data_IF_343374223596
#
_entry.id   IF_343374223596
#
_cell.length_a   1.000
_cell.length_b   1.000
_cell.length_c   1.000
_cell.angle_alpha   90.00
_cell.angle_beta   90.00
_cell.angle_gamma   90.00
#
_symmetry.space_group_name_H-M   'P 1'
#
loop_
_entity.id
_entity.type
_entity.pdbx_description
1 polymer ?
#
# COMPACT_ATOMS: atom_id res chain seq x y z
N UNK A 1 9.81 -6.04 -12.89
CA UNK A 1 11.13 -5.14 -13.70
C UNK A 1 11.45 -5.94 -15.03
N UNK A 2 11.51 -4.60 -15.85
CA UNK A 2 12.01 -5.18 -17.13
C UNK A 2 13.71 -5.66 -17.11
N UNK A 3 13.74 -6.85 -18.20
CA UNK A 3 15.55 -7.28 -18.22
C UNK A 3 16.00 -5.88 -19.26
N UNK A 4 16.41 -4.79 -18.18
CA UNK A 4 17.26 -3.34 -18.28
C UNK A 4 17.96 -2.75 -17.45
N UNK A 5 18.55 -1.96 -18.18
CA UNK A 5 19.80 -1.25 -17.16
C UNK A 5 18.72 -0.21 -16.26
N UNK A 6 19.39 0.11 -14.73
CA UNK A 6 18.99 1.56 -14.67
C UNK A 6 19.64 2.34 -14.72
N UNK A 7 19.39 3.57 -14.97
CA UNK A 7 19.81 4.42 -15.98
C UNK A 7 19.78 6.27 -14.85
N UNK A 8 20.43 7.11 -14.64
CA UNK A 8 21.01 8.23 -13.82
C UNK A 8 19.88 8.67 -14.45
N UNK A 9 19.19 9.83 -14.31
CA UNK A 9 18.20 10.70 -14.77
C UNK A 9 18.55 12.07 -14.09
N UNK A 10 19.80 12.22 -13.46
CA UNK A 10 20.52 13.16 -12.69
C UNK A 10 19.53 13.71 -11.18
N UNK A 11 20.32 14.58 -10.48
CA UNK A 11 19.95 15.03 -9.85
C UNK A 11 19.32 14.17 -8.37
N UNK A 12 19.93 13.29 -8.56
CA UNK A 12 19.85 11.93 -7.42
C UNK A 12 18.72 11.12 -8.10
N UNK A 13 18.27 11.29 -8.91
CA UNK A 13 17.15 10.41 -9.16
C UNK A 13 17.56 8.93 -10.25
N UNK A 14 17.04 7.58 -10.18
CA UNK A 14 17.16 6.78 -10.99
C UNK A 14 16.25 6.18 -11.47
N UNK A 15 16.03 6.14 -12.73
CA UNK A 15 15.17 5.74 -13.96
C UNK A 15 15.03 3.85 -13.63
N UNK A 16 14.23 3.38 -13.26
CA UNK A 16 13.84 1.95 -13.38
C UNK A 16 12.95 1.70 -14.53
N UNK A 17 13.46 0.63 -15.31
CA UNK A 17 12.41 0.34 -16.57
C UNK A 17 11.39 -0.81 -16.03
N UNK A 18 10.24 -0.88 -16.52
CA UNK A 18 9.40 -1.42 -16.34
C UNK A 18 7.96 -1.01 -17.19
N UNK A 19 7.95 -1.96 -18.40
CA UNK A 19 6.46 -1.83 -19.00
C UNK A 19 5.26 -2.22 -18.59
N UNK A 20 4.17 -0.89 -18.88
CA UNK A 20 3.19 -1.43 -18.31
C UNK A 20 2.66 -1.57 -16.85
N UNK A 21 3.65 -0.66 -16.03
CA UNK A 21 3.37 -0.53 -14.84
C UNK A 21 2.17 -0.07 -14.07
N UNK A 22 1.49 0.98 -14.97
CA UNK A 22 0.23 1.52 -14.03
C UNK A 22 0.47 2.76 -12.80
N UNK A 23 1.87 2.22 -12.70
CA UNK A 23 2.07 3.57 -11.03
C UNK A 23 1.77 4.68 -11.85
N UNK A 24 1.48 5.70 -10.60
CA UNK A 24 1.49 7.10 -10.59
C UNK A 24 2.79 7.80 -9.73
N UNK A 25 3.36 9.30 -10.55
CA UNK A 25 4.26 10.10 -9.31
C UNK A 25 3.39 10.17 -7.76
N UNK A 26 4.06 10.03 -7.06
CA UNK A 26 3.36 10.10 -5.60
C UNK A 26 3.07 8.10 -4.86
N UNK A 27 3.18 7.25 -5.67
CA UNK A 27 3.29 5.98 -5.32
C UNK A 27 4.39 5.40 -4.67
N UNK A 28 4.11 4.63 -3.98
CA UNK A 28 5.15 3.59 -3.05
C UNK A 28 5.29 2.69 -4.39
N UNK A 29 6.47 1.87 -4.69
CA UNK A 29 6.93 0.88 -5.27
C UNK A 29 7.91 0.03 -4.20
N UNK A 30 7.63 -1.76 -3.97
CA UNK A 30 8.32 -2.06 -3.26
C UNK A 30 9.47 -2.64 -4.67
N UNK A 31 10.92 -2.61 -5.05
CA UNK A 31 11.45 -3.23 -5.56
C UNK A 31 12.53 -4.66 -4.74
N UNK A 32 12.29 -5.74 -5.61
CA UNK A 32 12.87 -6.48 -5.11
C UNK A 32 13.38 -7.95 -5.97
N UNK A 33 14.53 -8.63 -5.66
CA UNK A 33 15.20 -9.40 -5.98
C UNK A 33 16.54 -8.86 -6.97
N UNK A 34 16.74 -7.34 -6.90
CA UNK A 34 17.90 -6.74 -7.44
C UNK A 34 19.02 -6.43 -6.33
N UNK A 35 19.98 -6.46 -7.10
CA UNK A 35 21.45 -6.06 -5.80
C UNK A 35 21.61 -5.13 -5.07
N UNK A 36 21.35 -3.47 -5.98
CA UNK A 36 21.61 -2.68 -5.37
C UNK A 36 19.68 -1.75 -4.80
N UNK A 37 18.64 -2.49 -5.46
CA UNK A 37 17.36 -1.70 -5.70
C UNK A 37 16.61 -2.07 -4.81
N UNK A 38 16.70 -3.01 -3.76
CA UNK A 38 15.99 -3.22 -2.97
C UNK A 38 15.41 -3.19 -1.57
N UNK A 39 14.00 -2.86 -1.77
CA UNK A 39 13.56 -1.76 -0.74
C UNK A 39 11.97 -1.17 -0.90
N UNK A 40 11.42 0.13 -0.34
CA UNK A 40 10.29 0.63 -0.66
C UNK A 40 10.80 1.80 -1.01
N UNK A 41 10.76 2.59 -2.71
CA UNK A 41 10.23 3.86 -3.08
C UNK A 41 9.43 4.52 -3.21
N UNK A 42 9.49 5.76 -2.79
CA UNK A 42 8.63 6.69 -3.55
C UNK A 42 8.53 7.07 -5.07
N UNK A 43 7.70 6.92 -6.22
CA UNK A 43 8.14 7.19 -7.40
C UNK A 43 8.14 9.32 -7.26
N UNK A 44 9.07 9.53 -7.76
CA UNK A 44 8.94 11.01 -7.80
C UNK A 44 9.14 11.63 -9.38
N UNK A 45 8.51 10.25 -10.38
CA UNK A 45 8.62 10.39 -11.67
C UNK A 45 8.21 9.23 -12.42
N UNK A 46 7.50 9.52 -13.45
CA UNK A 46 6.92 7.85 -14.58
C UNK A 46 6.78 8.93 -15.90
N UNK A 47 7.25 7.95 -17.13
CA UNK A 47 6.98 7.45 -18.06
C UNK A 47 5.82 7.44 -18.70
N UNK A 48 4.55 8.04 -17.87
CA UNK A 48 2.89 6.80 -18.41
C UNK A 48 3.43 5.66 -17.90
N UNK A 49 3.87 4.69 -18.66
CA UNK A 49 3.88 3.46 -18.34
C UNK A 49 5.54 2.88 -19.01
N UNK A 50 6.24 3.22 -19.26
CA UNK A 50 7.45 2.47 -19.59
C UNK A 50 8.59 2.89 -18.48
N UNK A 51 8.65 3.67 -17.74
CA UNK A 51 9.64 2.98 -16.67
C UNK A 51 8.73 4.26 -15.30
N UNK A 52 9.03 3.80 -14.02
CA UNK A 52 9.39 5.32 -12.83
C UNK A 52 10.88 5.32 -12.61
N UNK A 53 10.64 6.00 -12.42
CA UNK A 53 11.66 7.08 -10.98
C UNK A 53 11.82 7.60 -9.66
N UNK A 54 12.70 6.60 -9.28
CA UNK A 54 12.90 6.89 -7.93
C UNK A 54 13.99 7.51 -7.46
N UNK A 55 14.23 8.41 -5.88
CA UNK A 55 15.18 8.82 -5.34
C UNK A 55 16.39 7.89 -4.69
N UNK A 56 17.08 7.72 -5.08
CA UNK A 56 18.47 6.86 -4.99
C UNK A 56 19.53 7.30 -5.35
N UNK A 57 20.97 6.99 -4.74
CA UNK A 57 21.91 6.99 -5.47
C UNK A 57 22.40 6.29 -6.88
N UNK A 58 22.75 6.69 -7.74
CA UNK A 58 23.20 5.73 -8.53
C UNK A 58 23.87 5.02 -8.70
N UNK A 59 23.47 3.09 -8.91
CA UNK A 59 24.82 2.72 -8.70
C UNK A 59 24.36 1.64 -10.17
N UNK A 60 25.23 1.63 -11.27
CA UNK A 60 25.10 0.89 -12.53
C UNK A 60 24.67 -0.95 -11.97
N UNK A 61 23.63 -1.01 -12.30
CA UNK A 61 22.58 -2.39 -12.39
C UNK A 61 22.13 -2.73 -13.80
N UNK A 62 22.16 -3.98 -14.16
CA UNK A 62 21.04 -4.79 -15.28
C UNK A 62 20.14 -5.77 -14.28
N UNK A 63 18.90 -5.47 -14.84
CA UNK A 63 17.86 -6.38 -13.52
C UNK A 63 17.58 -7.66 -14.82
N UNK A 64 17.87 -8.84 -13.97
CA UNK A 64 17.09 -10.04 -14.84
C UNK A 64 15.96 -10.07 -15.65
N UNK A 65 14.63 -8.78 -15.26
CA UNK A 65 13.84 -9.23 -15.34
C UNK A 65 12.52 -9.94 -14.64
N UNK A 66 11.41 -10.10 -14.44
CA UNK A 66 10.82 -10.71 -13.37
C UNK A 66 10.97 -10.10 -12.12
N UNK A 67 11.27 -9.73 -11.74
CA UNK A 67 11.16 -9.04 -10.34
C UNK A 67 9.28 -8.73 -9.99
N UNK A 68 9.19 -9.98 -9.10
CA UNK A 68 7.88 -9.16 -8.61
C UNK A 68 7.44 -7.96 -7.80
N UNK A 69 6.84 -7.26 -8.73
CA UNK A 69 6.54 -5.90 -8.32
C UNK A 69 5.10 -5.91 -8.14
N UNK A 70 4.65 -5.88 -6.43
CA UNK A 70 3.49 -5.79 -6.24
C UNK A 70 2.91 -4.12 -5.69
N UNK A 71 2.17 -3.79 -6.82
CA UNK A 71 1.48 -2.96 -6.48
C UNK A 71 0.24 -3.39 -5.20
N UNK A 72 0.95 -3.34 -3.94
CA UNK A 72 -0.02 -3.54 -2.98
C UNK A 72 -1.20 -2.51 -2.98
N UNK A 73 -1.10 -1.22 -3.29
CA UNK A 73 -2.03 -0.08 -2.88
C UNK A 73 -2.60 0.92 -4.09
N UNK A 74 -2.38 0.73 -4.95
CA UNK A 74 -3.37 1.79 -5.74
C UNK A 74 -4.62 0.98 -6.24
N UNK A 75 -5.31 1.70 -6.33
CA UNK A 75 -6.81 1.79 -6.91
C UNK A 75 -6.99 2.35 -7.80
N UNK A 76 -7.26 2.47 -8.93
CA UNK A 76 -7.22 3.39 -10.32
C UNK A 76 -8.22 4.01 -10.51
N UNK A 77 -9.11 4.16 -9.96
CA UNK A 77 -10.75 4.86 -9.85
C UNK A 77 -10.78 5.23 -8.95
N UNK A 78 -11.81 6.13 -8.41
CA UNK A 78 -12.34 6.65 -7.56
C UNK A 78 -13.03 6.06 -7.05
N UNK A 79 -13.42 5.21 -5.30
CA UNK A 79 -13.41 4.96 -4.76
C UNK A 79 -14.00 4.82 -3.66
N UNK A 80 -14.98 3.89 -3.10
CA UNK A 80 -15.77 3.70 -1.49
C UNK A 80 -15.38 2.37 -0.67
N UNK A 81 -15.36 2.54 0.79
CA UNK A 81 -15.35 0.92 0.93
C UNK A 81 -16.30 0.83 2.05
N UNK A 82 -16.56 -0.37 1.85
CA UNK A 82 -18.17 -0.66 2.07
C UNK A 82 -17.69 -1.72 3.40
N UNK A 83 -17.26 -2.22 3.82
CA UNK A 83 -17.00 -3.54 4.55
C UNK A 83 -15.19 -3.10 5.21
N UNK A 84 -15.15 -3.38 6.01
CA UNK A 84 -13.51 -3.61 6.89
C UNK A 84 -13.68 -4.97 7.11
N UNK A 85 -13.11 -6.00 6.36
CA UNK A 85 -12.87 -7.36 6.74
C UNK A 85 -11.22 -7.58 7.67
N UNK A 86 -11.40 -7.64 9.41
CA UNK A 86 -10.68 -7.60 10.01
C UNK A 86 -10.43 -9.15 10.83
N UNK A 87 -8.79 -9.60 10.83
CA UNK A 87 -8.74 -11.00 11.30
C UNK A 87 -7.53 -10.67 12.01
N UNK A 88 -6.85 -11.66 13.04
CA UNK A 88 -6.18 -12.18 13.50
C UNK A 88 -5.56 -11.27 14.54
N UNK A 89 -6.62 -10.62 15.67
CA UNK A 89 -6.54 -9.55 16.24
C UNK A 89 -5.73 -10.32 17.49
N UNK A 90 -4.90 -9.40 18.44
CA UNK A 90 -3.63 -10.21 19.06
C UNK A 90 -4.47 -10.98 19.98
N UNK A 91 -5.30 -10.40 20.87
CA UNK A 91 -5.63 -10.30 22.19
C UNK A 91 -6.95 -10.61 22.30
N UNK A 92 -7.63 -10.98 23.58
CA UNK A 92 -9.37 -10.64 23.59
C UNK A 92 -9.80 -8.93 24.21
N UNK A 93 -9.91 -8.56 23.41
CA UNK A 93 -9.89 -6.71 23.64
C UNK A 93 -11.39 -6.50 22.72
N UNK A 94 -11.53 -5.54 22.86
CA UNK A 94 -12.31 -4.28 22.19
C UNK A 94 -11.19 -3.60 21.43
N UNK A 95 -11.80 -3.61 19.95
CA UNK A 95 -10.93 -2.63 18.50
C UNK A 95 -11.13 -1.63 18.39
N UNK A 96 -10.75 -0.60 18.28
CA UNK A 96 -11.18 0.70 17.29
C UNK A 96 -10.29 0.70 16.21
N UNK A 97 -10.53 0.46 14.84
CA UNK A 97 -9.58 0.99 13.63
C UNK A 97 -10.38 2.16 12.72
N UNK A 98 -8.93 2.78 13.15
CA UNK A 98 -9.29 4.46 11.87
C UNK A 98 -8.73 4.39 11.28
N UNK A 99 -9.77 4.46 9.98
CA UNK A 99 -9.13 4.52 8.17
C UNK A 99 -9.10 5.79 8.16
N UNK A 100 -7.92 6.52 7.27
CA UNK A 100 -7.39 7.41 6.66
C UNK A 100 -6.79 7.47 5.36
N UNK A 101 -7.82 8.06 4.27
CA UNK A 101 -6.96 8.35 2.87
C UNK A 101 -6.28 9.67 3.27
N UNK A 102 -4.95 9.69 2.87
CA UNK A 102 -4.10 10.70 2.44
C UNK A 102 -4.03 11.42 3.38
N UNK A 103 -3.86 10.70 4.79
CA UNK A 103 -3.71 11.29 6.04
C UNK A 103 -5.09 11.83 6.85
N UNK A 104 -6.19 12.47 5.93
CA UNK A 104 -8.09 12.63 6.25
C UNK A 104 -8.71 11.37 6.75
N UNK A 105 -9.06 11.56 8.14
CA UNK A 105 -10.26 10.20 8.57
C UNK A 105 -11.27 10.20 7.51
N UNK A 106 -11.68 8.64 6.97
CA UNK A 106 -12.43 8.67 6.11
C UNK A 106 -13.82 7.42 6.45
N UNK A 107 -13.03 6.98 7.45
CA UNK A 107 -13.68 5.94 8.38
C UNK A 107 -13.38 5.40 9.55
N UNK A 108 -14.59 4.47 10.26
CA UNK A 108 -14.32 3.71 11.53
C UNK A 108 -15.21 2.50 11.67
N UNK A 109 -14.36 1.60 11.95
CA UNK A 109 -15.19 0.15 12.40
C UNK A 109 -14.47 -0.04 13.95
N UNK A 110 -15.31 -0.65 14.32
CA UNK A 110 -15.44 -1.43 15.68
C UNK A 110 -15.72 -2.26 15.79
N UNK A 111 -14.46 -3.46 16.19
CA UNK A 111 -14.97 -5.13 16.47
C UNK A 111 -14.18 -5.23 17.97
N UNK A 112 -15.00 -6.73 18.24
CA UNK A 112 -14.28 -7.04 19.84
C UNK A 112 -14.23 -8.73 19.36
N UNK A 113 -12.77 -8.96 20.14
CA UNK A 113 -12.28 -10.37 20.17
C UNK A 113 -12.66 -10.75 21.58
N UNK A 114 -13.69 -11.74 21.45
CA UNK A 114 -13.45 -12.78 23.00
C UNK A 114 -12.77 -13.81 22.41
N UNK A 115 -12.76 -15.18 23.30
CA UNK A 115 -11.86 -16.14 22.99
C UNK A 115 -12.55 -17.04 22.78
N UNK A 116 -13.56 -17.27 21.59
CA UNK A 116 -13.86 -18.12 20.71
C UNK A 116 -14.10 -17.46 19.39
N UNK A 117 -13.25 -16.29 19.19
CA UNK A 117 -13.18 -15.43 17.64
C UNK A 117 -12.05 -15.36 17.17
N UNK A 118 -10.96 -16.40 16.56
CA UNK A 118 -10.04 -15.76 15.39
C UNK A 118 -10.85 -16.16 13.97
N UNK A 119 -11.95 -16.03 13.76
CA UNK A 119 -12.70 -16.13 11.97
C UNK A 119 -12.18 -14.57 11.99
N UNK A 120 -12.71 -14.24 10.57
CA UNK A 120 -13.13 -12.88 9.97
C UNK A 120 -14.04 -12.38 10.57
N UNK A 121 -13.92 -10.62 10.37
CA UNK A 121 -15.56 -9.98 11.08
C UNK A 121 -14.84 -9.23 9.86
N UNK A 122 -16.34 -9.10 9.42
CA UNK A 122 -16.45 -8.03 8.55
C UNK A 122 -17.79 -7.24 9.01
N UNK A 123 -16.78 -5.59 9.48
CA UNK A 123 -17.89 -4.72 9.92
C UNK A 123 -18.14 -3.90 8.57
N UNK A 124 -19.15 -3.57 8.25
CA UNK A 124 -19.91 -2.57 7.81
C UNK A 124 -19.67 -1.47 7.73
N UNK A 125 -18.84 -0.51 6.88
CA UNK A 125 -18.79 0.95 7.27
C UNK A 125 -19.28 1.58 6.12
N UNK A 126 -19.55 3.10 5.38
CA UNK A 126 -19.49 3.39 4.27
C UNK A 126 -18.84 4.70 4.72
N UNK A 127 -17.29 4.74 3.32
CA UNK A 127 -16.51 6.16 3.42
C UNK A 127 -17.58 6.94 2.19
N UNK A 128 -16.91 8.49 2.47
CA UNK A 128 -17.00 9.11 1.41
C UNK A 128 -16.57 8.46 0.16
N UNK A 129 -16.60 9.13 -1.31
CA UNK A 129 -15.56 8.67 -2.29
C UNK A 129 -14.58 9.61 -2.06
N UNK A 130 -13.26 8.36 -2.36
CA UNK A 130 -11.86 8.75 -2.11
C UNK A 130 -11.42 8.69 -3.59
N UNK A 131 -10.88 9.40 -3.85
CA UNK A 131 -9.81 9.94 -4.68
C UNK A 131 -9.09 8.55 -5.25
N UNK A 132 -9.15 7.93 -7.07
CA UNK A 132 -7.60 7.12 -7.05
C UNK A 132 -6.82 7.74 -6.76
N UNK A 133 -5.86 6.36 -6.21
CA UNK A 133 -4.31 6.75 -6.02
C UNK A 133 -4.59 7.02 -4.87
N UNK A 134 -5.29 7.70 -3.82
CA UNK A 134 -5.32 8.33 -2.38
C UNK A 134 -4.18 6.89 -1.69
N UNK A 135 -3.88 7.45 -0.74
CA UNK A 135 -2.81 6.24 0.19
C UNK A 135 -4.02 6.01 1.18
N UNK A 136 -4.57 4.80 1.70
CA UNK A 136 -5.42 4.26 2.65
C UNK A 136 -4.23 3.53 4.13
N UNK A 137 -4.62 4.48 5.00
CA UNK A 137 -3.73 3.80 6.23
C UNK A 137 -4.72 3.77 7.48
N UNK A 138 -4.59 2.71 8.09
CA UNK A 138 -5.33 2.50 9.38
C UNK A 138 -4.56 2.80 10.89
N UNK A 139 -5.28 3.33 11.83
CA UNK A 139 -4.71 3.11 13.19
C UNK A 139 -5.65 2.29 14.12
N UNK A 140 -4.84 1.09 14.54
CA UNK A 140 -5.66 0.60 15.92
C UNK A 140 -5.41 1.05 16.92
N UNK A 141 -6.64 1.05 17.59
CA UNK A 141 -6.48 1.38 19.14
C UNK A 141 -7.09 0.49 20.00
N UNK A 142 -6.84 0.11 20.63
CA UNK A 142 -7.22 -1.05 21.86
C UNK A 142 -7.57 -1.04 23.56
N UNK A 143 -8.56 -1.74 23.81
CA UNK A 143 -8.87 -2.09 25.20
C UNK A 143 -7.87 -2.46 26.48
N UNK A 144 -7.09 -2.78 25.50
CA UNK A 144 -5.63 -3.49 26.29
C UNK A 144 -5.07 -2.63 26.50
N UNK A 145 -4.35 -2.72 27.42
CA UNK A 145 -3.13 -2.20 28.25
C UNK A 145 -1.68 -2.39 27.58
N UNK A 146 -1.09 -3.06 26.37
CA UNK A 146 -0.04 -2.92 26.30
C UNK A 146 -0.37 -2.94 24.33
N UNK A 147 0.67 -2.49 23.46
CA UNK A 147 0.35 -2.39 22.09
C UNK A 147 -0.12 -3.56 21.79
N UNK A 148 -0.97 -3.78 20.79
CA UNK A 148 -1.52 -5.24 19.86
C UNK A 148 -1.83 -4.72 18.54
N UNK A 149 -1.95 -5.69 17.82
CA UNK A 149 -2.20 -6.21 16.42
C UNK A 149 -3.17 -6.28 15.77
N UNK A 150 -3.64 -6.18 14.39
CA UNK A 150 -4.92 -6.49 13.91
C UNK A 150 -4.31 -7.42 12.54
N UNK A 151 -5.06 -7.12 11.61
CA UNK A 151 -4.57 -7.52 10.30
C UNK A 151 -6.45 -6.86 9.38
N UNK A 152 -6.35 -6.11 8.62
CA UNK A 152 -7.03 -5.55 7.97
C UNK A 152 -7.04 -5.75 6.68
N UNK A 153 -8.41 -5.95 5.95
CA UNK A 153 -8.34 -5.87 4.25
C UNK A 153 -9.89 -4.70 4.12
N UNK A 154 -9.69 -4.03 3.08
CA UNK A 154 -11.09 -3.45 2.47
C UNK A 154 -11.57 -3.93 1.66
N UNK A 155 -13.52 -3.92 1.50
CA UNK A 155 -13.82 -4.27 0.62
C UNK A 155 -14.63 -2.94 0.08
N UNK A 156 -14.51 -2.33 -1.67
CA UNK A 156 -14.38 -1.51 -2.24
C UNK A 156 -15.35 -1.39 -3.00
N UNK A 157 -15.78 -0.83 -3.74
CA UNK A 157 -16.66 -0.17 -5.26
C UNK A 157 -15.83 0.85 -5.44
N UNK A 158 -15.39 0.04 -7.13
CA UNK A 158 -14.75 1.53 -7.61
C UNK A 158 -15.97 2.35 -8.71
N UNK A 159 -15.81 3.32 -9.40
CA UNK A 159 -16.40 4.49 -10.22
C UNK A 159 -15.73 5.26 -11.36
#
# INVERSE_FOLDING_TARGET
LDNADAVDIGGGRVRIQITGHGYSVGNSVTIAGTVNYNGTFKITGNGYVDYIAIESEFVAETFAGGGAETAIDFIPSDFDIHYLSIENLDTNAVYEIVLYADGIKVGKARCTKNAAQDGTVNVPIQTPIISAGSVITAKAATSNVTEDTATISIVYCVY
#
